data_IF_211513519273
#
_entry.id   IF_211513519273
#
_cell.length_a   1.000
_cell.length_b   1.000
_cell.length_c   1.000
_cell.angle_alpha   90.00
_cell.angle_beta   90.00
_cell.angle_gamma   90.00
#
_symmetry.space_group_name_H-M   'P 1'
#
loop_
_entity.id
_entity.type
_entity.pdbx_description
1 polymer ?
#
# COMPACT_ATOMS: atom_id res chain seq x y z
N UNK A 1 -6.21 6.50 -0.02
CA UNK A 1 -6.80 7.82 0.72
C UNK A 1 -7.86 7.71 -0.18
N UNK A 2 -8.32 7.64 -1.30
CA UNK A 2 -9.85 7.57 -2.37
C UNK A 2 -10.88 6.50 -0.93
N UNK A 3 -10.27 5.31 -1.05
CA UNK A 3 -10.96 4.82 -0.65
C UNK A 3 -12.04 4.69 0.59
N UNK A 4 -10.93 5.54 1.50
CA UNK A 4 -11.66 5.66 2.74
C UNK A 4 -11.99 7.69 2.78
N UNK A 5 -12.02 7.59 1.83
CA UNK A 5 -12.96 9.10 2.13
C UNK A 5 -11.68 10.33 2.72
N UNK A 6 -10.38 9.95 2.58
CA UNK A 6 -9.54 11.13 3.42
C UNK A 6 -9.11 11.82 1.99
N UNK A 7 -9.46 12.35 0.95
CA UNK A 7 -8.56 12.95 0.11
C UNK A 7 -9.42 14.56 0.69
N UNK A 8 -7.98 15.53 0.07
CA UNK A 8 -8.67 17.06 0.19
C UNK A 8 -9.85 17.22 -0.49
N UNK A 9 -11.05 18.07 -0.18
CA UNK A 9 -11.88 18.69 -0.82
C UNK A 9 -11.73 19.42 -2.37
N UNK A 10 -10.82 19.21 -3.20
CA UNK A 10 -10.55 19.40 -4.30
C UNK A 10 -10.20 18.11 -5.32
N UNK A 11 -10.00 17.27 -4.40
CA UNK A 11 -9.48 15.99 -5.43
C UNK A 11 -11.09 15.46 -5.83
N UNK A 12 -11.13 15.17 -6.73
CA UNK A 12 -12.51 14.40 -7.63
C UNK A 12 -12.26 13.22 -7.86
N UNK A 13 -13.19 11.76 -6.94
CA UNK A 13 -13.11 10.75 -7.23
C UNK A 13 -14.21 10.39 -8.37
N UNK A 14 -13.70 9.41 -9.09
CA UNK A 14 -14.90 8.66 -10.34
C UNK A 14 -14.67 6.99 -10.07
N UNK A 15 -15.90 6.32 -10.13
CA UNK A 15 -15.97 5.25 -10.24
C UNK A 15 -16.90 4.78 -8.94
N UNK A 16 -16.98 3.44 -8.77
CA UNK A 16 -17.39 3.31 -7.43
C UNK A 16 -16.63 1.62 -6.38
N UNK A 17 -16.54 2.02 -5.62
CA UNK A 17 -15.71 0.94 -4.51
C UNK A 17 -16.99 0.07 -3.74
N UNK A 18 -16.92 -0.87 -4.02
CA UNK A 18 -17.69 -1.69 -3.59
C UNK A 18 -16.73 -2.56 -2.09
N UNK A 19 -17.98 -2.35 -0.81
CA UNK A 19 -17.25 -3.18 0.47
C UNK A 19 -18.73 -3.73 0.87
N UNK A 20 -18.77 -5.26 1.19
CA UNK A 20 -19.95 -5.63 1.57
C UNK A 20 -21.37 -5.16 0.92
N UNK A 21 -21.26 -4.69 -0.30
CA UNK A 21 -22.38 -4.15 -0.94
C UNK A 21 -22.65 -2.59 -0.95
N UNK A 22 -22.17 -2.20 -0.08
CA UNK A 22 -22.28 -0.91 -0.15
C UNK A 22 -21.26 -0.16 -0.64
N UNK A 23 -21.47 1.08 -1.67
CA UNK A 23 -20.12 1.79 -2.15
C UNK A 23 -20.15 3.32 -1.69
N UNK A 24 -18.73 2.58 -1.27
CA UNK A 24 -17.70 3.67 -0.26
C UNK A 24 -17.84 5.01 -0.41
N UNK A 25 -17.77 4.89 -1.84
CA UNK A 25 -17.41 6.37 -2.49
C UNK A 25 -18.66 7.13 -2.19
N UNK A 26 -19.88 6.58 -1.89
CA UNK A 26 -21.59 7.39 -1.39
C UNK A 26 -21.57 7.24 -0.18
N UNK A 27 -20.93 6.45 0.93
CA UNK A 27 -21.03 6.50 2.33
C UNK A 27 -21.62 7.87 2.83
N UNK A 28 -22.19 8.05 3.76
CA UNK A 28 -22.31 9.63 4.85
C UNK A 28 -20.87 9.34 5.45
N UNK A 29 -20.76 10.22 5.96
CA UNK A 29 -19.34 10.54 7.04
C UNK A 29 -19.58 9.46 8.41
N UNK A 30 -20.80 9.56 9.10
CA UNK A 30 -20.64 9.04 10.09
C UNK A 30 -20.71 7.43 9.59
N UNK A 31 -21.03 7.08 8.50
CA UNK A 31 -20.98 5.67 8.29
C UNK A 31 -20.02 5.12 7.97
N UNK A 32 -19.09 5.93 7.26
CA UNK A 32 -17.48 5.98 7.04
C UNK A 32 -16.83 6.03 8.08
N UNK A 33 -17.11 6.36 9.36
CA UNK A 33 -16.44 6.37 10.50
C UNK A 33 -16.25 5.21 11.33
N UNK A 34 -17.42 4.47 10.67
CA UNK A 34 -17.72 2.85 11.72
C UNK A 34 -17.10 2.10 10.84
N UNK A 35 -16.65 2.19 9.53
CA UNK A 35 -15.42 1.37 8.72
C UNK A 35 -13.86 1.68 8.90
N UNK A 36 -13.96 3.07 9.33
CA UNK A 36 -12.45 3.05 9.32
C UNK A 36 -11.64 2.75 10.32
N UNK A 37 -10.37 2.30 10.08
CA UNK A 37 -9.61 1.73 11.43
C UNK A 37 -10.69 0.56 12.52
N UNK A 38 -11.83 0.08 12.04
CA UNK A 38 -12.60 -1.06 12.38
C UNK A 38 -12.57 -1.71 11.16
N UNK A 39 -13.29 -1.90 10.48
CA UNK A 39 -13.42 -2.85 8.82
C UNK A 39 -11.95 -2.60 8.29
N UNK A 40 -11.95 -1.49 8.13
CA UNK A 40 -10.65 -0.86 6.83
C UNK A 40 -9.82 -0.47 7.58
N UNK A 41 -8.35 -0.48 7.70
CA UNK A 41 -7.14 0.24 8.28
C UNK A 41 -6.63 0.85 7.43
N UNK A 42 -5.75 1.29 7.86
CA UNK A 42 -4.65 2.04 6.71
C UNK A 42 -2.93 2.41 7.71
N UNK A 43 -1.97 2.15 7.25
CA UNK A 43 -0.82 2.18 7.38
C UNK A 43 -0.42 3.85 6.37
N UNK A 44 0.08 4.79 6.92
CA UNK A 44 0.22 5.88 5.92
C UNK A 44 2.00 6.05 5.83
N UNK A 45 1.94 6.19 4.64
CA UNK A 45 3.30 6.31 4.21
C UNK A 45 4.13 7.41 4.75
N UNK A 46 3.90 8.35 5.19
CA UNK A 46 4.54 9.30 6.51
C UNK A 46 3.90 9.38 7.88
N UNK A 47 4.97 8.42 8.66
CA UNK A 47 4.62 8.46 9.82
C UNK A 47 4.63 9.73 10.97
N UNK A 48 5.36 10.59 10.52
CA UNK A 48 5.73 11.64 11.22
C UNK A 48 4.80 12.78 11.01
N UNK A 49 3.77 12.85 9.77
CA UNK A 49 2.33 13.30 9.66
C UNK A 49 1.14 13.16 10.40
N UNK A 50 1.29 11.71 10.43
CA UNK A 50 0.21 10.70 11.29
C UNK A 50 -0.06 10.60 12.81
N UNK A 51 1.42 10.99 13.32
CA UNK A 51 1.44 10.89 14.78
C UNK A 51 1.58 12.25 15.44
N UNK A 52 0.58 12.61 16.59
CA UNK A 52 0.58 13.87 17.20
C UNK A 52 1.89 14.08 18.26
N UNK A 53 2.48 15.18 17.81
CA UNK A 53 3.74 15.29 18.33
C UNK A 53 3.41 15.96 19.95
N UNK A 54 2.94 16.29 20.09
CA UNK A 54 2.21 16.71 21.65
C UNK A 54 1.86 15.59 22.69
N UNK A 55 1.05 14.62 22.03
CA UNK A 55 1.08 13.77 22.50
C UNK A 55 1.49 12.16 22.72
N UNK A 56 1.51 11.46 24.05
CA UNK A 56 2.38 10.28 24.33
C UNK A 56 1.91 9.27 23.18
N UNK A 57 3.02 8.28 22.65
CA UNK A 57 2.50 7.49 21.74
C UNK A 57 1.60 6.50 22.42
N UNK A 58 1.90 5.71 23.48
CA UNK A 58 0.58 4.95 24.09
C UNK A 58 -0.40 5.59 24.52
N UNK A 59 -0.69 6.56 24.54
CA UNK A 59 -1.91 6.89 24.37
C UNK A 59 -2.67 7.49 22.69
N UNK A 60 -1.97 7.65 22.17
CA UNK A 60 -2.43 7.35 20.77
C UNK A 60 -2.57 6.26 20.36
N UNK A 61 -1.91 4.97 20.65
CA UNK A 61 -2.30 3.56 20.15
C UNK A 61 -3.57 3.14 20.92
N UNK A 62 -3.58 2.96 22.21
CA UNK A 62 -4.96 3.51 22.62
C UNK A 62 -6.01 3.77 22.52
N UNK A 63 -6.29 4.91 22.06
CA UNK A 63 -7.31 5.99 21.18
C UNK A 63 -7.59 5.34 19.89
N UNK A 64 -7.29 4.28 19.43
CA UNK A 64 -7.68 3.83 18.91
C UNK A 64 -8.58 2.81 18.72
N UNK A 65 -8.80 2.27 19.65
CA UNK A 65 -9.80 1.42 20.51
C UNK A 65 -10.85 2.13 21.04
N UNK A 66 -10.37 3.17 21.71
CA UNK A 66 -11.53 4.00 22.62
C UNK A 66 -12.43 4.73 21.25
N UNK A 67 -12.13 5.07 20.43
CA UNK A 67 -12.74 6.09 19.57
C UNK A 67 -13.94 5.18 18.91
N UNK A 68 -13.58 3.83 18.66
CA UNK A 68 -14.71 2.63 18.25
C UNK A 68 -15.41 2.17 19.46
N UNK A 69 -15.58 2.51 20.75
CA UNK A 69 -15.93 2.03 21.49
C UNK A 69 -15.89 1.05 22.41
N UNK A 70 -14.39 0.56 22.07
CA UNK A 70 -14.11 0.05 23.69
C UNK A 70 -13.72 0.64 24.74
N UNK A 71 -14.34 0.65 25.89
CA UNK A 71 -13.78 0.78 27.00
C UNK A 71 -13.32 0.26 27.91
N UNK A 72 -12.51 -0.94 27.42
CA UNK A 72 -11.90 -1.78 28.54
C UNK A 72 -10.48 -1.21 28.28
N UNK A 73 -9.81 -0.46 29.32
CA UNK A 73 -8.46 0.17 29.61
C UNK A 73 -7.53 -1.05 29.58
N UNK A 74 -7.64 -2.13 29.98
CA UNK A 74 -6.72 -3.30 30.52
C UNK A 74 -6.39 -4.34 28.89
N UNK A 75 -7.21 -3.92 28.44
CA UNK A 75 -7.34 -4.87 26.94
C UNK A 75 -6.64 -4.12 25.66
N UNK A 76 -6.92 -2.52 26.03
CA UNK A 76 -6.72 -1.84 24.93
C UNK A 76 -5.36 -1.48 25.46
N UNK A 77 -4.63 -1.28 26.87
CA UNK A 77 -3.34 -1.68 27.20
C UNK A 77 -2.72 -3.01 26.91
N UNK A 78 -2.99 -3.93 27.01
CA UNK A 78 -2.62 -5.26 26.57
C UNK A 78 -2.18 -5.54 25.32
N UNK A 79 -3.56 -4.90 24.64
CA UNK A 79 -3.06 -5.12 23.10
C UNK A 79 -1.93 -4.07 22.23
N UNK A 80 -1.99 -3.15 23.08
CA UNK A 80 -1.03 -1.73 22.83
C UNK A 80 0.39 -2.23 22.45
N UNK A 81 0.74 -3.26 24.20
CA UNK A 81 1.83 -3.75 24.22
C UNK A 81 2.07 -5.05 23.26
N UNK A 82 1.06 -6.06 23.31
CA UNK A 82 1.29 -6.72 22.13
C UNK A 82 2.09 -6.62 21.13
N UNK A 83 1.09 -5.35 20.21
CA UNK A 83 1.32 -5.01 18.52
C UNK A 83 3.12 -4.56 19.16
N UNK A 84 3.30 -3.57 19.78
CA UNK A 84 4.87 -3.57 19.80
C UNK A 84 6.20 -3.93 19.96
N UNK A 85 5.91 -5.00 20.52
CA UNK A 85 6.51 -6.50 20.59
C UNK A 85 6.68 -7.28 19.42
N UNK A 86 5.47 -7.20 18.74
CA UNK A 86 5.38 -8.09 17.11
C UNK A 86 5.93 -7.08 16.47
N UNK A 87 6.24 -5.28 16.19
CA UNK A 87 6.93 -4.62 15.82
C UNK A 87 8.08 -4.66 16.27
N UNK A 88 9.14 -5.20 16.99
CA UNK A 88 10.59 -5.34 17.75
C UNK A 88 10.44 -4.40 18.72
N UNK A 89 9.45 -3.80 19.11
CA UNK A 89 9.91 -3.00 20.53
C UNK A 89 10.20 -4.19 21.83
N UNK A 90 11.58 -4.53 22.27
CA UNK A 90 11.89 -5.08 23.70
C UNK A 90 11.14 -4.47 24.79
N UNK A 91 11.04 -3.12 24.67
CA UNK A 91 10.47 -2.42 26.21
C UNK A 91 9.37 -1.71 25.30
N UNK A 92 8.18 -1.75 25.39
CA UNK A 92 6.89 -1.08 24.98
C UNK A 92 6.88 -0.09 26.63
N UNK A 93 7.17 -0.04 27.62
CA UNK A 93 6.75 0.84 28.51
C UNK A 93 7.56 2.22 27.86
N UNK A 94 8.72 1.90 27.49
CA UNK A 94 9.49 3.20 27.42
C UNK A 94 8.75 3.92 25.90
N UNK A 95 8.41 3.42 25.08
CA UNK A 95 7.63 3.31 23.45
C UNK A 95 6.79 4.47 24.39
N UNK A 96 5.76 3.59 24.93
CA UNK A 96 4.40 4.21 25.61
C UNK A 96 4.23 5.59 26.07
N UNK A 97 6.19 5.80 26.91
CA UNK A 97 5.97 7.24 27.63
C UNK A 97 6.58 8.00 26.71
N UNK A 98 7.10 7.60 25.49
CA UNK A 98 7.98 8.75 24.32
C UNK A 98 6.93 9.39 23.35
N UNK A 99 7.72 10.76 23.33
CA UNK A 99 6.41 11.63 21.86
C UNK A 99 7.41 10.67 20.89
N UNK A 100 6.79 11.37 19.49
CA UNK A 100 7.06 10.98 18.52
C UNK A 100 8.21 11.69 17.82
N UNK A 101 8.51 12.56 18.23
CA UNK A 101 9.79 13.25 18.32
C UNK A 101 10.73 12.59 18.65
N UNK A 102 11.04 12.06 20.13
CA UNK A 102 12.39 11.13 20.40
C UNK A 102 12.17 9.85 20.08
N UNK A 103 11.66 9.50 19.16
CA UNK A 103 11.92 8.41 17.87
C UNK A 103 12.50 8.45 16.59
N UNK A 104 13.00 7.76 16.46
CA UNK A 104 13.83 7.46 15.11
C UNK A 104 12.81 7.55 14.21
N UNK A 105 12.43 7.57 12.44
CA UNK A 105 11.78 7.28 11.58
C UNK A 105 11.47 5.97 11.77
N UNK A 106 12.42 4.84 11.64
CA UNK A 106 11.97 3.68 11.39
C UNK A 106 11.52 3.03 12.79
N UNK A 107 11.28 3.83 13.87
CA UNK A 107 10.64 3.45 14.97
C UNK A 107 9.06 3.89 14.55
N UNK A 108 8.85 5.39 14.28
CA UNK A 108 7.77 5.81 14.42
C UNK A 108 7.03 5.28 13.53
N UNK A 109 7.92 4.59 11.81
CA UNK A 109 7.32 3.95 10.89
C UNK A 109 6.37 2.73 12.01
N UNK A 110 7.00 1.75 12.32
CA UNK A 110 6.83 0.51 13.19
C UNK A 110 5.45 1.13 14.66
N UNK A 111 5.75 2.30 14.89
CA UNK A 111 4.39 2.35 15.98
C UNK A 111 3.34 2.96 14.83
N UNK A 112 3.43 3.77 13.85
CA UNK A 112 2.05 3.95 12.82
C UNK A 112 1.37 2.64 12.76
N UNK A 113 2.66 1.65 12.25
CA UNK A 113 2.08 0.15 11.71
C UNK A 113 1.46 -0.53 12.59
N UNK A 114 1.39 -0.77 14.20
CA UNK A 114 0.88 -1.19 15.27
C UNK A 114 0.02 -0.08 15.38
N UNK A 115 -0.03 1.10 15.40
CA UNK A 115 -1.74 1.76 15.24
C UNK A 115 -2.77 1.28 14.50
N UNK A 116 -2.16 1.18 13.41
CA UNK A 116 -3.14 0.73 12.06
C UNK A 116 -3.71 -0.62 12.42
N UNK A 117 -3.32 -1.72 13.59
CA UNK A 117 -3.51 -2.91 13.23
C UNK A 117 -4.70 -2.75 14.73
N UNK A 118 -4.46 -1.74 15.43
CA UNK A 118 -5.00 -1.83 17.28
C UNK A 118 -6.46 -2.80 17.40
N UNK A 119 -7.03 -2.51 16.38
CA UNK A 119 -8.50 -2.77 16.31
C UNK A 119 -8.70 -4.28 15.51
N UNK A 120 -8.04 -4.71 15.07
CA UNK A 120 -7.74 -6.22 14.21
C UNK A 120 -8.61 -6.14 13.20
N UNK A 121 -8.68 -5.01 12.18
CA UNK A 121 -9.18 -4.66 10.91
C UNK A 121 -9.41 -5.89 10.13
N UNK A 122 -10.56 -6.15 9.18
CA UNK A 122 -10.88 -7.26 8.50
C UNK A 122 -10.15 -6.66 7.43
N UNK A 123 -9.68 -5.41 6.71
CA UNK A 123 -8.77 -5.21 5.48
C UNK A 123 -8.22 -4.16 6.10
N UNK A 124 -6.82 -4.37 6.01
CA UNK A 124 -5.48 -3.69 6.00
C UNK A 124 -4.86 -2.64 4.45
N UNK A 125 -4.97 -1.36 4.55
CA UNK A 125 -4.19 -0.93 3.31
C UNK A 125 -3.13 -0.11 3.67
N UNK A 126 -1.83 -0.27 3.07
CA UNK A 126 -0.46 -0.50 3.95
C UNK A 126 0.26 0.35 2.72
N UNK A 127 0.64 1.72 2.94
CA UNK A 127 1.03 2.82 1.83
C UNK A 127 2.70 2.41 2.47
N UNK A 128 3.88 1.63 1.60
CA UNK A 128 5.26 1.77 1.92
C UNK A 128 5.30 1.54 3.61
N UNK A 129 5.05 0.44 3.76
CA UNK A 129 5.04 0.17 5.28
C UNK A 129 6.80 -0.28 5.70
N UNK A 130 7.36 -0.55 5.10
CA UNK A 130 9.19 -0.69 5.15
C UNK A 130 9.60 0.56 4.88
N UNK A 131 8.89 1.64 4.41
CA UNK A 131 10.08 2.67 4.09
C UNK A 131 10.63 3.26 5.22
N UNK A 132 12.42 4.24 4.87
CA UNK A 132 12.98 4.10 5.93
C UNK A 132 13.44 2.94 7.09
N UNK A 133 13.28 1.75 6.68
CA UNK A 133 13.89 0.70 7.69
C UNK A 133 14.74 0.18 7.04
N UNK A 134 15.81 -0.27 7.88
CA UNK A 134 17.11 -1.15 7.51
C UNK A 134 16.92 -2.13 7.21
N UNK A 135 17.62 -3.37 6.71
CA UNK A 135 17.18 -4.41 5.65
C UNK A 135 16.54 -5.78 7.08
N UNK A 136 17.23 -5.54 8.09
CA UNK A 136 16.81 -6.69 9.69
C UNK A 136 15.42 -6.42 9.82
N UNK A 137 15.04 -4.98 9.95
CA UNK A 137 13.52 -4.30 10.43
C UNK A 137 12.86 -4.34 9.21
N UNK A 138 12.96 -3.96 8.35
CA UNK A 138 12.44 -4.16 6.90
C UNK A 138 11.92 -6.14 6.81
N UNK A 139 12.76 -6.96 7.42
CA UNK A 139 12.00 -8.51 7.28
C UNK A 139 11.55 -8.70 8.12
N UNK A 140 11.79 -8.04 9.40
CA UNK A 140 10.56 -8.14 10.14
C UNK A 140 9.40 -7.79 10.63
N UNK A 141 9.47 -6.43 9.48
CA UNK A 141 7.55 -5.77 9.73
C UNK A 141 7.09 -6.72 8.49
N UNK A 142 8.00 -7.17 7.95
CA UNK A 142 7.19 -8.52 7.01
C UNK A 142 6.80 -9.28 7.09
N UNK A 143 7.53 -9.83 8.26
CA UNK A 143 7.12 -11.10 8.89
C UNK A 143 5.85 -10.82 9.78
N UNK A 144 5.44 -9.69 10.20
CA UNK A 144 4.19 -9.12 10.82
C UNK A 144 3.25 -9.04 9.90
N UNK A 145 3.25 -8.03 8.61
CA UNK A 145 2.56 -8.11 8.08
C UNK A 145 1.99 -9.43 7.45
N UNK A 146 2.68 -10.42 6.92
CA UNK A 146 2.57 -11.82 6.25
C UNK A 146 1.17 -12.80 7.94
N UNK A 147 2.32 -12.92 8.51
CA UNK A 147 1.36 -13.39 10.11
C UNK A 147 0.06 -12.70 9.93
N UNK A 148 -0.31 -11.14 9.88
CA UNK A 148 -1.37 -10.64 10.45
C UNK A 148 -2.40 -10.64 8.90
N UNK A 149 -1.83 -11.26 7.53
CA UNK A 149 -2.72 -11.45 6.51
C UNK A 149 -3.09 -12.66 6.20
N UNK A 150 -2.26 -13.87 7.38
CA UNK A 150 -2.87 -15.00 6.96
C UNK A 150 -3.57 -15.68 8.10
N UNK A 151 -4.11 -14.67 9.63
CA UNK A 151 -4.71 -14.95 10.65
C UNK A 151 -5.54 -14.36 10.89
N UNK A 152 -5.35 -12.99 10.66
CA UNK A 152 -6.33 -12.00 11.95
C UNK A 152 -6.86 -10.72 10.71
N UNK A 153 -6.67 -10.94 9.46
CA UNK A 153 -7.43 -10.05 8.07
C UNK A 153 -8.16 -11.33 7.51
N UNK A 154 -9.16 -10.38 6.41
CA UNK A 154 -9.69 -11.07 5.61
C UNK A 154 -8.66 -10.45 4.30
N UNK A 155 -8.43 -9.90 4.14
CA UNK A 155 -7.00 -9.23 3.11
C UNK A 155 -6.16 -8.21 2.96
N UNK A 156 -5.42 -7.83 2.79
CA UNK A 156 -4.84 -6.67 2.57
C UNK A 156 -4.18 -6.08 1.17
N UNK A 157 -4.00 -4.65 1.34
CA UNK A 157 -3.48 -4.45 0.02
C UNK A 157 -2.38 -3.26 0.51
N UNK A 158 -1.04 -3.65 -0.39
CA UNK A 158 -0.02 -3.24 0.22
C UNK A 158 0.11 -2.36 -1.05
N UNK A 159 0.60 -1.22 -1.03
CA UNK A 159 1.42 0.00 -2.24
C UNK A 159 3.03 -0.24 -1.80
N UNK A 160 3.57 -0.54 -2.78
CA UNK A 160 5.17 -0.31 -2.10
C UNK A 160 5.88 -0.46 -3.60
N UNK A 161 7.18 0.22 -3.67
CA UNK A 161 8.02 0.53 -4.80
C UNK A 161 9.00 -1.50 -4.64
N UNK A 162 8.75 -1.83 -3.13
CA UNK A 162 9.78 -2.95 -3.12
C UNK A 162 9.08 -4.03 -3.80
N UNK A 163 9.80 -4.31 -4.98
CA UNK A 163 8.91 -5.56 -5.61
C UNK A 163 9.48 -6.61 -4.97
N UNK A 164 10.52 -7.23 -4.15
CA UNK A 164 10.54 -8.02 -3.18
C UNK A 164 9.48 -8.66 -2.11
N UNK A 165 9.31 -7.58 -1.50
CA UNK A 165 8.18 -7.39 -0.50
C UNK A 165 7.18 -7.63 -1.03
N UNK A 166 6.68 -7.21 -2.33
CA UNK A 166 5.09 -7.42 -3.19
C UNK A 166 4.78 -8.81 -3.57
N UNK A 167 6.40 -9.33 -4.39
CA UNK A 167 6.36 -10.74 -4.41
C UNK A 167 6.26 -11.52 -3.30
N UNK A 168 6.47 -11.68 -2.33
CA UNK A 168 6.92 -12.50 -0.96
C UNK A 168 5.19 -12.40 -0.48
N UNK A 169 4.74 -11.59 0.01
CA UNK A 169 3.69 -10.86 0.75
C UNK A 169 2.17 -11.18 -0.21
N UNK A 170 2.35 -10.77 -1.45
CA UNK A 170 1.35 -10.49 -2.34
C UNK A 170 0.73 -11.43 -3.44
N UNK A 171 -0.54 -12.22 -3.03
CA UNK A 171 -0.93 -13.30 -4.16
C UNK A 171 -1.18 -12.52 -5.48
N UNK A 172 -1.35 -11.38 -5.95
CA UNK A 172 -1.76 -10.37 -6.72
C UNK A 172 -0.97 -9.38 -7.30
N UNK A 173 -0.74 -8.66 -8.07
CA UNK A 173 0.12 -7.56 -8.25
C UNK A 173 -0.49 -6.60 -9.18
N UNK A 174 -0.68 -5.32 -8.83
CA UNK A 174 -1.25 -4.52 -10.16
C UNK A 174 -0.25 -3.18 -10.17
N UNK A 175 0.77 -3.37 -11.40
CA UNK A 175 2.22 -2.62 -12.10
C UNK A 175 1.63 -1.49 -12.58
N UNK A 176 1.53 -0.09 -11.28
CA UNK A 176 1.50 1.12 -11.80
C UNK A 176 2.71 1.97 -12.79
N UNK A 177 2.30 2.63 -13.24
CA UNK A 177 3.47 3.57 -14.05
C UNK A 177 2.51 4.96 -14.63
N UNK A 178 2.79 5.91 -13.92
CA UNK A 178 2.36 7.61 -14.05
C UNK A 178 0.74 7.62 -14.04
N UNK A 179 0.08 6.94 -13.07
CA UNK A 179 -1.66 6.94 -12.40
C UNK A 179 -2.09 5.66 -13.20
N UNK A 180 -1.53 4.90 -14.25
CA UNK A 180 -2.32 4.19 -14.75
C UNK A 180 -1.89 2.52 -14.35
N UNK A 181 -2.91 1.65 -14.89
CA UNK A 181 -2.43 0.29 -14.49
C UNK A 181 -2.48 -0.35 -15.92
N UNK A 182 -0.34 -0.73 -15.67
CA UNK A 182 0.23 -0.78 -17.34
C UNK A 182 0.07 -2.73 -16.89
N UNK A 183 -0.20 -3.70 -16.33
CA UNK A 183 -0.37 -4.70 -15.69
C UNK A 183 -0.52 -5.34 -14.95
N UNK A 184 -2.02 -6.37 -14.36
CA UNK A 184 -2.29 -6.35 -13.44
C UNK A 184 -2.56 -8.07 -13.40
N UNK A 185 -2.15 -9.20 -12.41
CA UNK A 185 -2.89 -10.73 -12.60
C UNK A 185 -2.08 -10.91 -11.23
N UNK A 186 -1.92 -12.54 -10.95
CA UNK A 186 -1.12 -13.03 -10.44
C UNK A 186 0.13 -13.27 -10.08
N UNK A 187 0.90 -12.76 -9.14
CA UNK A 187 2.33 -12.24 -8.42
C UNK A 187 3.20 -13.04 -9.55
N UNK A 188 3.25 -14.21 -8.94
CA UNK A 188 4.06 -15.59 -9.70
C UNK A 188 4.16 -15.43 -11.35
N UNK A 189 3.07 -14.99 -12.03
CA UNK A 189 3.09 -15.44 -13.24
C UNK A 189 3.36 -13.63 -13.99
N UNK A 190 3.37 -12.64 -13.00
CA UNK A 190 3.84 -11.56 -13.75
C UNK A 190 5.10 -11.17 -13.10
N UNK A 191 5.94 -11.98 -12.22
CA UNK A 191 7.19 -11.93 -11.80
C UNK A 191 7.97 -12.52 -12.48
N UNK A 192 7.58 -13.67 -13.13
CA UNK A 192 8.40 -14.54 -14.15
C UNK A 192 8.18 -14.30 -15.89
N UNK A 193 7.06 -14.07 -15.78
CA UNK A 193 6.84 -13.67 -17.34
C UNK A 193 6.04 -12.08 -17.50
N UNK A 194 6.65 -11.31 -17.50
CA UNK A 194 5.86 -9.78 -17.29
C UNK A 194 5.39 -9.91 -18.70
N UNK A 195 4.21 -9.07 -18.97
CA UNK A 195 3.77 -8.82 -20.25
C UNK A 195 4.33 -7.61 -20.84
N UNK A 196 3.85 -6.72 -20.14
CA UNK A 196 3.77 -5.43 -20.38
C UNK A 196 5.20 -4.67 -20.63
N UNK A 197 5.95 -3.98 -21.52
CA UNK A 197 7.15 -3.82 -21.71
C UNK A 197 7.38 -2.85 -20.75
N UNK A 198 6.63 -2.39 -19.67
CA UNK A 198 7.39 -1.27 -18.47
C UNK A 198 7.88 -2.48 -17.43
N UNK A 199 6.50 -3.33 -16.86
CA UNK A 199 6.98 -4.65 -16.04
C UNK A 199 8.30 -5.42 -16.48
N UNK A 200 8.74 -5.60 -17.97
CA UNK A 200 9.45 -6.21 -18.11
C UNK A 200 10.72 -5.53 -17.43
N UNK A 201 10.92 -4.14 -18.38
CA UNK A 201 11.82 -3.49 -17.95
C UNK A 201 12.11 -3.17 -16.02
N UNK A 202 11.18 -2.69 -15.62
CA UNK A 202 10.92 -2.90 -13.86
C UNK A 202 11.60 -3.88 -12.94
N UNK A 203 11.00 -4.93 -13.74
CA UNK A 203 11.70 -6.74 -13.33
C UNK A 203 13.17 -6.68 -13.92
N UNK A 204 13.31 -6.75 -15.09
CA UNK A 204 14.98 -6.41 -15.02
C UNK A 204 15.82 -5.43 -14.59
N UNK A 205 15.26 -4.46 -13.93
CA UNK A 205 16.29 -3.59 -13.16
C UNK A 205 16.81 -3.97 -11.78
N UNK A 206 15.92 -5.28 -11.37
CA UNK A 206 15.79 -5.75 -10.04
C UNK A 206 17.70 -5.96 -9.95
N UNK A 207 18.37 -6.13 -8.61
CA UNK A 207 19.59 -6.85 -8.54
C UNK A 207 19.25 -8.19 -8.68
N UNK A 208 20.02 -8.86 -8.83
CA UNK A 208 19.69 -10.60 -9.39
C UNK A 208 19.29 -10.67 -10.68
N UNK A 209 18.41 -9.99 -11.52
CA UNK A 209 17.84 -10.07 -12.54
C UNK A 209 18.61 -9.46 -13.72
N UNK A 210 19.75 -9.01 -13.83
CA UNK A 210 21.04 -7.92 -14.38
C UNK A 210 21.12 -6.56 -14.17
N UNK A 211 20.79 -5.97 -13.68
CA UNK A 211 20.28 -4.38 -12.86
C UNK A 211 20.19 -3.83 -14.32
N UNK A 212 19.68 -3.89 -15.09
CA UNK A 212 19.26 -3.25 -16.67
C UNK A 212 18.14 -2.18 -16.36
N UNK A 213 18.78 -1.04 -16.57
CA UNK A 213 17.92 -0.04 -16.29
C UNK A 213 16.90 0.22 -17.30
N UNK A 214 15.80 0.42 -17.07
CA UNK A 214 14.84 0.92 -17.95
C UNK A 214 15.34 2.18 -18.78
N UNK A 215 15.39 2.28 -20.12
CA UNK A 215 16.11 3.25 -20.84
C UNK A 215 15.00 4.31 -20.81
N UNK A 216 16.22 5.36 -21.05
CA UNK A 216 15.63 6.69 -21.02
C UNK A 216 14.69 7.33 -22.26
N UNK A 217 13.89 8.18 -21.78
CA UNK A 217 12.74 8.73 -22.73
C UNK A 217 13.79 8.90 -24.09
N UNK A 218 13.14 8.71 -25.40
CA UNK A 218 13.81 8.50 -26.95
C UNK A 218 13.29 9.13 -27.50
N UNK A 219 11.70 9.32 -27.34
CA UNK A 219 10.26 9.82 -28.21
C UNK A 219 9.87 10.71 -27.31
N UNK A 220 9.42 12.01 -27.59
CA UNK A 220 8.74 12.93 -26.96
C UNK A 220 7.20 12.48 -26.89
N UNK A 221 6.29 12.86 -25.88
CA UNK A 221 4.79 12.57 -25.72
C UNK A 221 4.19 14.00 -25.67
N UNK A 222 3.19 14.32 -26.34
CA UNK A 222 2.28 14.90 -27.11
C UNK A 222 1.29 14.95 -26.19
N UNK A 223 0.85 15.44 -25.35
CA UNK A 223 -0.75 15.51 -24.61
C UNK A 223 -0.61 14.54 -23.34
N UNK A 224 -1.79 14.21 -23.02
CA UNK A 224 -2.04 13.40 -22.00
C UNK A 224 -2.67 12.06 -22.13
N UNK A 225 -3.29 11.81 -23.59
CA UNK A 225 -3.97 11.14 -23.98
C UNK A 225 -2.78 9.56 -24.66
N UNK A 226 -3.04 8.58 -24.81
CA UNK A 226 -2.25 7.25 -25.42
C UNK A 226 -1.23 6.73 -24.07
N UNK A 227 -0.42 5.86 -24.51
CA UNK A 227 0.02 4.86 -23.61
C UNK A 227 1.29 5.88 -22.36
N UNK A 228 1.24 6.15 -21.31
CA UNK A 228 2.21 6.61 -20.37
C UNK A 228 3.62 6.17 -20.68
N UNK A 229 3.70 5.19 -21.18
CA UNK A 229 5.20 4.42 -21.12
C UNK A 229 5.44 4.74 -22.94
N UNK A 230 4.82 5.31 -23.36
CA UNK A 230 4.93 5.67 -25.01
C UNK A 230 6.77 6.22 -24.91
N UNK A 231 6.91 7.12 -24.14
CA UNK A 231 8.54 7.88 -24.22
C UNK A 231 9.65 6.77 -24.28
N UNK A 232 9.46 5.94 -23.41
CA UNK A 232 10.36 5.41 -22.92
C UNK A 232 10.63 3.74 -23.72
N UNK A 233 9.29 3.14 -24.37
CA UNK A 233 8.78 1.82 -24.66
C UNK A 233 9.83 1.49 -25.93
N UNK A 234 10.79 0.57 -26.01
CA UNK A 234 11.49 0.21 -26.93
C UNK A 234 10.50 -0.18 -28.22
N UNK A 235 9.15 -0.84 -27.39
CA UNK A 235 7.85 -1.62 -28.91
C UNK A 235 7.09 -0.62 -29.40
N UNK A 236 7.26 0.98 -29.14
CA UNK A 236 6.35 1.99 -29.18
C UNK A 236 6.29 2.31 -30.76
N UNK A 237 4.94 1.93 -30.78
CA UNK A 237 4.20 2.48 -32.43
C UNK A 237 3.02 3.55 -32.67
N UNK A 238 2.89 4.17 -33.42
CA UNK A 238 1.83 5.13 -33.36
C UNK A 238 0.28 4.99 -33.04
N UNK A 239 0.35 3.88 -33.18
CA UNK A 239 -0.88 3.79 -32.31
C UNK A 239 -1.01 3.99 -30.61
N UNK A 240 0.36 3.79 -29.72
CA UNK A 240 0.34 3.79 -28.79
C UNK A 240 0.65 5.66 -28.42
N UNK A 241 0.64 6.71 -29.30
CA UNK A 241 0.80 8.11 -28.84
C UNK A 241 -0.72 8.34 -28.12
N UNK A 242 -1.54 8.26 -29.23
CA UNK A 242 -3.01 8.75 -28.68
C UNK A 242 -4.42 8.08 -28.26
N UNK A 243 -4.88 8.44 -28.02
CA UNK A 243 -6.45 7.71 -27.84
C UNK A 243 -6.36 6.82 -26.69
N UNK A 244 -6.98 6.16 -26.42
CA UNK A 244 -7.49 5.26 -25.45
C UNK A 244 -7.04 4.08 -25.69
N UNK A 245 -5.50 3.40 -24.35
CA UNK A 245 -5.10 2.19 -24.66
C UNK A 245 -6.06 1.02 -24.18
N UNK A 246 -6.11 -0.04 -25.13
CA UNK A 246 -6.98 -0.87 -24.52
C UNK A 246 -6.37 -1.83 -23.14
N UNK A 247 -7.38 -2.73 -22.92
CA UNK A 247 -7.00 -3.32 -21.72
C UNK A 247 -7.26 -4.73 -22.57
N UNK A 248 -6.41 -5.95 -22.60
CA UNK A 248 -6.50 -6.90 -23.18
C UNK A 248 -6.55 -8.06 -22.04
N UNK A 249 -6.86 -8.73 -21.87
CA UNK A 249 -7.06 -10.29 -20.92
C UNK A 249 -6.32 -11.24 -21.78
N UNK A 250 -5.18 -11.69 -20.91
CA UNK A 250 -4.57 -13.10 -21.44
C UNK A 250 -5.06 -14.41 -21.36
N UNK A 251 -4.79 -15.16 -21.74
CA UNK A 251 -4.75 -16.21 -21.58
C UNK A 251 -5.02 -16.97 -20.13
N UNK A 252 -4.31 -16.30 -19.34
CA UNK A 252 -3.61 -16.80 -18.23
C UNK A 252 -4.65 -15.78 -16.87
N UNK A 253 -5.23 -15.01 -17.21
CA UNK A 253 -6.09 -13.96 -16.34
C UNK A 253 -5.54 -12.92 -16.38
N UNK A 254 -4.74 -12.74 -17.22
CA UNK A 254 -3.59 -11.22 -17.09
C UNK A 254 -4.58 -10.29 -17.34
N UNK A 255 -4.48 -9.37 -17.00
CA UNK A 255 -4.80 -7.93 -17.92
C UNK A 255 -3.56 -7.04 -18.00
N UNK A 256 -3.69 -6.29 -19.27
CA UNK A 256 -2.89 -6.08 -19.88
C UNK A 256 -2.95 -4.62 -20.71
N UNK A 257 -2.57 -3.64 -20.12
CA UNK A 257 -2.67 -2.37 -20.70
C UNK A 257 -1.92 -1.89 -21.87
N UNK A 258 -2.10 -2.39 -23.12
CA UNK A 258 -0.79 -2.53 -24.47
C UNK A 258 -0.92 -2.80 -25.40
N UNK A 259 -1.41 -1.87 -27.14
CA UNK A 259 -1.73 -2.11 -28.30
C UNK A 259 -1.00 -3.62 -28.67
N UNK A 260 -0.28 -4.42 -28.12
CA UNK A 260 0.24 -5.24 -28.79
C UNK A 260 -0.35 -6.47 -28.56
N UNK A 261 -1.42 -6.29 -27.18
CA UNK A 261 -2.19 -7.76 -26.91
C UNK A 261 -3.64 -7.49 -27.37
N UNK A 262 -4.25 -6.17 -27.77
CA UNK A 262 -5.23 -5.91 -28.23
C UNK A 262 -5.90 -5.94 -29.54
#
# INVERSE_FOLDING_TARGET
>A
MSILGLLSGQARVEGSCMYKGMDLYRLPEKEMQKIRGKEIALIPQNPTESLNPIRRIGKQLTECMTVHGNKDKELADSRRDEFLRRFGFSDPDRINRAYSFQLSGGMNQRVISAMGLMNRPKWVIADEPTKGLDAILRRQVYRVLKEISETDTEGMIVITHDIALAGALCDRLMVLYKGSIMEAGETKTILEHPAHPYTKGLIASLPGKGMNPIGRAVRKKEGNSGCSFYPRCPHAVDACKNGRIPEAELPDGRKVRCVRYA
#
